data_IF_632616466272
#
_entry.id   IF_632616466272
#
_cell.length_a   1.000
_cell.length_b   1.000
_cell.length_c   1.000
_cell.angle_alpha   90.00
_cell.angle_beta   90.00
_cell.angle_gamma   90.00
#
_symmetry.space_group_name_H-M   'P 1'
#
loop_
_entity.id
_entity.type
_entity.pdbx_description
1 polymer ?
#
# COMPACT_ATOMS: atom_id res chain seq x y z
N UNK A 1 -0.65 6.47 13.83
CA UNK A 1 -1.90 5.85 12.28
C UNK A 1 -2.15 7.26 11.32
N UNK A 2 -2.03 6.41 10.54
CA UNK A 2 -1.92 7.67 9.10
C UNK A 2 -3.21 7.07 8.14
N UNK A 3 -4.09 7.86 8.68
CA UNK A 3 -5.24 8.10 7.94
C UNK A 3 -5.39 7.86 6.54
N UNK A 4 -6.55 7.01 5.74
CA UNK A 4 -6.66 7.12 4.31
C UNK A 4 -6.70 8.13 3.55
N UNK A 5 -7.47 8.93 4.43
CA UNK A 5 -8.00 10.12 3.65
C UNK A 5 -6.80 10.67 3.16
N UNK A 6 -5.59 11.06 3.78
CA UNK A 6 -4.12 11.19 3.73
C UNK A 6 -3.69 10.91 2.62
N UNK A 7 -3.75 9.33 3.19
CA UNK A 7 -2.71 8.54 1.95
C UNK A 7 -3.54 8.29 0.46
N UNK A 8 -4.57 8.05 0.35
CA UNK A 8 -5.12 8.65 -1.05
C UNK A 8 -4.57 9.65 -1.96
N UNK A 9 -4.56 10.93 -1.09
CA UNK A 9 -3.53 11.78 -1.88
C UNK A 9 -2.63 11.58 -1.86
N UNK A 10 -1.65 11.08 -1.51
CA UNK A 10 0.02 11.69 -0.93
C UNK A 10 0.49 10.12 -1.70
N UNK A 11 -0.09 8.93 -1.18
CA UNK A 11 0.27 7.75 -1.74
C UNK A 11 1.15 7.12 -0.92
N UNK A 12 2.27 7.65 -0.30
CA UNK A 12 3.68 7.84 0.38
C UNK A 12 3.78 8.88 1.08
N UNK A 13 4.28 8.61 2.49
CA UNK A 13 4.47 9.46 3.57
C UNK A 13 6.08 8.88 4.06
N UNK A 14 6.76 9.58 4.02
CA UNK A 14 8.35 9.37 4.72
C UNK A 14 7.96 10.18 6.07
N UNK A 15 8.86 9.16 6.82
CA UNK A 15 8.42 9.54 8.10
C UNK A 15 9.55 8.83 8.94
N UNK A 16 9.95 8.89 10.22
CA UNK A 16 10.90 8.42 11.21
C UNK A 16 10.10 8.22 12.84
N UNK A 17 9.89 6.54 12.26
CA UNK A 17 8.91 5.96 13.61
C UNK A 17 10.18 5.26 14.24
N UNK A 18 9.97 5.44 15.45
CA UNK A 18 11.01 5.17 16.65
C UNK A 18 12.84 5.36 16.41
N UNK A 19 13.04 6.01 15.65
CA UNK A 19 14.20 6.20 14.90
C UNK A 19 14.98 6.18 13.42
N UNK A 20 13.90 5.01 12.76
CA UNK A 20 13.99 4.37 12.06
C UNK A 20 13.10 4.73 10.59
N UNK A 21 13.66 5.38 9.66
CA UNK A 21 13.06 5.67 8.29
C UNK A 21 12.33 5.03 7.93
N UNK A 22 10.75 5.16 7.62
CA UNK A 22 10.25 4.69 6.97
C UNK A 22 9.07 5.23 5.79
N UNK A 23 8.86 4.12 5.17
CA UNK A 23 7.86 4.72 3.82
C UNK A 23 6.61 3.66 3.97
N UNK A 24 5.61 4.50 4.79
CA UNK A 24 4.28 4.07 4.61
C UNK A 24 3.47 4.81 3.28
N UNK A 25 3.33 3.58 2.67
CA UNK A 25 2.41 3.37 1.56
C UNK A 25 1.19 2.75 1.45
N UNK A 26 0.50 3.65 -0.13
CA UNK A 26 -0.81 3.32 0.08
C UNK A 26 -1.32 3.15 -1.96
N UNK A 27 -1.52 2.36 -2.59
CA UNK A 27 -1.93 2.07 -3.78
C UNK A 27 -3.58 2.81 -3.68
N UNK A 28 -3.99 3.95 -3.85
CA UNK A 28 -5.38 4.07 -4.00
C UNK A 28 -6.37 2.82 -5.00
N UNK A 29 -5.96 2.46 -5.99
CA UNK A 29 -6.14 1.70 -7.34
C UNK A 29 -6.29 0.30 -7.05
N UNK A 30 -5.38 0.05 -6.22
CA UNK A 30 -5.31 -1.68 -5.23
C UNK A 30 -6.02 -1.53 -4.13
N UNK A 31 -6.47 -0.61 -3.20
CA UNK A 31 -6.61 -0.88 -2.11
C UNK A 31 -6.04 -1.46 -1.17
N UNK A 32 -4.55 -1.16 -1.09
CA UNK A 32 -3.56 -2.04 -0.63
C UNK A 32 -2.87 -0.73 0.00
N UNK A 33 -2.24 -1.29 1.12
CA UNK A 33 -1.59 0.08 1.88
C UNK A 33 0.02 -1.17 2.54
N UNK A 34 0.75 -0.83 2.01
CA UNK A 34 2.10 -1.79 2.40
C UNK A 34 3.06 -0.45 3.04
N UNK A 35 3.88 -0.57 4.60
CA UNK A 35 4.77 -0.39 5.10
C UNK A 35 6.30 -0.75 5.08
N UNK A 36 7.42 0.11 4.11
CA UNK A 36 9.06 -0.45 4.52
C UNK A 36 9.76 0.49 5.57
N UNK A 37 11.05 -0.42 5.89
CA UNK A 37 11.40 0.69 5.49
C UNK A 37 12.46 1.09 5.13
N UNK A 38 12.46 2.44 5.24
CA UNK A 38 13.11 3.02 3.79
C UNK A 38 14.77 3.35 3.87
N UNK A 39 15.19 2.38 4.69
CA UNK A 39 16.80 1.94 4.65
C UNK A 39 16.91 1.01 3.54
N UNK A 40 18.08 1.10 2.86
CA UNK A 40 18.89 0.53 1.68
C UNK A 40 20.21 0.16 2.45
N UNK A 41 21.06 -0.41 2.57
CA UNK A 41 22.73 -0.40 2.95
C UNK A 41 22.65 0.24 3.82
N UNK A 42 22.17 0.39 5.14
CA UNK A 42 22.62 1.82 6.02
C UNK A 42 22.22 3.20 5.30
N UNK A 43 21.94 3.25 4.33
CA UNK A 43 20.94 4.39 3.31
C UNK A 43 20.07 4.68 3.75
N UNK A 44 19.56 5.97 4.24
CA UNK A 44 18.20 6.29 4.29
C UNK A 44 17.68 6.73 3.12
N UNK A 45 16.21 6.13 2.58
CA UNK A 45 15.43 6.55 1.26
C UNK A 45 14.47 6.89 1.53
N UNK A 46 14.22 8.30 0.63
CA UNK A 46 12.78 9.15 0.81
C UNK A 46 12.13 8.66 -0.66
N UNK A 47 11.17 8.10 -0.82
CA UNK A 47 10.13 8.16 -1.98
C UNK A 47 9.23 8.77 -2.37
N UNK A 48 8.65 8.93 -3.50
CA UNK A 48 7.80 9.51 -4.27
C UNK A 48 6.97 9.15 -5.26
N UNK A 49 5.76 9.55 -5.77
CA UNK A 49 4.83 9.03 -6.86
C UNK A 49 5.37 9.22 -8.35
N UNK A 50 5.66 8.23 -8.73
CA UNK A 50 6.66 8.54 -10.11
C UNK A 50 5.33 8.50 -11.13
N UNK A 51 3.45 7.97 -10.88
CA UNK A 51 2.97 8.34 -12.08
C UNK A 51 2.76 7.25 -12.85
N UNK A 52 3.59 6.04 -12.42
CA UNK A 52 3.58 5.26 -13.49
C UNK A 52 3.49 3.91 -12.69
N UNK A 53 2.56 3.04 -13.18
CA UNK A 53 2.21 1.28 -13.09
C UNK A 53 3.12 0.45 -13.65
N UNK A 54 3.12 -0.48 -12.76
CA UNK A 54 3.84 -1.87 -13.15
C UNK A 54 2.56 -3.00 -12.74
N UNK A 55 2.46 -4.03 -14.12
CA UNK A 55 1.44 -5.06 -13.29
C UNK A 55 0.40 -4.49 -13.26
N UNK A 56 -0.24 -2.96 -12.74
CA UNK A 56 -1.26 -2.73 -12.27
C UNK A 56 -1.10 -2.00 -10.90
N UNK A 57 0.21 -2.73 -10.43
CA UNK A 57 0.81 -1.85 -8.91
C UNK A 57 1.26 -0.18 -9.24
N UNK A 58 1.13 0.38 -8.62
CA UNK A 58 1.97 1.79 -8.02
C UNK A 58 3.18 1.86 -8.03
N UNK A 59 4.04 2.58 -9.15
CA UNK A 59 5.38 2.91 -9.10
C UNK A 59 5.74 4.02 -7.91
N UNK A 60 6.74 3.43 -7.17
CA UNK A 60 7.30 4.59 -6.42
C UNK A 60 8.74 5.28 -7.05
N UNK A 61 9.48 6.04 -6.85
CA UNK A 61 10.62 6.48 -7.35
C UNK A 61 11.01 7.00 -5.87
N UNK A 62 12.73 6.41 -5.42
CA UNK A 62 13.59 6.76 -5.16
C UNK A 62 14.12 8.14 -5.18
N UNK A 63 14.40 9.32 -3.89
CA UNK A 63 14.67 10.67 -4.42
C UNK A 63 16.24 10.36 -4.59
N UNK A 64 17.11 9.56 -4.25
CA UNK A 64 18.35 9.65 -4.07
C UNK A 64 18.77 8.27 -5.92
N UNK A 65 18.56 7.78 -6.63
CA UNK A 65 18.76 7.37 -7.72
C UNK A 65 17.87 6.78 -8.53
N UNK A 66 16.53 7.71 -7.97
CA UNK A 66 15.25 7.33 -9.10
C UNK A 66 14.86 6.41 -9.72
N UNK A 67 15.57 5.43 -8.99
CA UNK A 67 14.96 4.10 -9.48
C UNK A 67 13.49 3.43 -9.12
N UNK A 68 12.74 2.67 -9.83
CA UNK A 68 11.53 2.31 -9.94
C UNK A 68 11.11 1.33 -8.93
N UNK A 69 10.51 1.45 -7.78
CA UNK A 69 9.88 0.32 -6.92
C UNK A 69 8.09 0.05 -6.70
N UNK A 70 8.02 -1.24 -7.18
CA UNK A 70 6.38 -1.77 -6.71
C UNK A 70 6.38 -1.32 -5.28
N UNK A 71 5.03 -0.79 -5.25
CA UNK A 71 4.39 -0.43 -3.96
C UNK A 71 4.01 -1.34 -3.15
N UNK A 72 3.55 -2.76 -4.02
CA UNK A 72 3.00 -3.80 -3.19
C UNK A 72 4.36 -4.98 -2.71
N UNK A 73 5.62 -4.89 -3.40
CA UNK A 73 6.09 -5.71 -3.41
C UNK A 73 7.82 -5.04 -2.83
N UNK A 74 7.88 -4.07 -2.66
CA UNK A 74 9.16 -3.34 -2.43
C UNK A 74 10.19 -3.62 -2.92
N UNK A 75 10.11 -3.92 -4.37
CA UNK A 75 11.51 -4.37 -5.16
C UNK A 75 11.65 -3.09 -5.82
N UNK A 76 12.65 -3.26 -6.18
CA UNK A 76 13.41 -2.30 -7.13
C UNK A 76 12.90 -2.66 -8.63
N UNK A 77 12.02 -2.36 -9.44
CA UNK A 77 11.83 -2.89 -10.36
C UNK A 77 12.46 -2.60 -12.13
N UNK A 78 13.10 -1.45 -11.68
CA UNK A 78 14.05 -0.73 -12.89
C UNK A 78 15.10 1.00 -12.29
N UNK A 79 15.75 1.15 -12.06
CA UNK A 79 16.93 1.74 -12.29
C UNK A 79 18.39 1.29 -11.76
N UNK A 80 19.38 2.25 -11.38
CA UNK A 80 20.15 1.72 -10.25
C UNK A 80 20.30 0.44 -9.25
N UNK A 81 19.16 0.92 -8.24
CA UNK A 81 18.93 -0.15 -7.50
C UNK A 81 17.82 -1.45 -7.94
N UNK A 82 17.97 -1.74 -9.48
CA UNK A 82 17.14 -2.66 -9.80
C UNK A 82 17.39 -4.25 -9.33
N UNK A 83 16.31 -4.83 -9.02
CA UNK A 83 16.48 -6.52 -7.89
C UNK A 83 17.17 -5.71 -6.69
N UNK A 84 16.83 -4.69 -6.16
CA UNK A 84 16.89 -4.57 -4.35
C UNK A 84 15.51 -4.35 -4.21
N UNK A 85 15.32 -4.97 -2.75
CA UNK A 85 13.94 -5.10 -1.82
C UNK A 85 14.47 -4.32 -1.11
N UNK A 86 13.22 -3.79 -0.18
CA UNK A 86 12.62 -3.27 1.21
C UNK A 86 12.43 -4.15 2.10
N UNK A 87 12.89 -4.05 3.22
CA UNK A 87 12.39 -4.82 4.23
C UNK A 87 10.52 -4.51 4.87
N UNK A 88 10.11 -5.23 4.17
CA UNK A 88 8.25 -5.33 5.00
C UNK A 88 8.43 -4.53 6.37
N UNK A 89 7.59 -4.12 6.58
CA UNK A 89 7.14 -4.15 7.91
C UNK A 89 5.87 -4.08 8.46
N UNK A 90 5.28 -4.99 9.15
CA UNK A 90 3.48 -5.68 9.64
C UNK A 90 2.91 -4.15 9.97
N UNK A 91 1.87 -3.78 9.43
CA UNK A 91 0.90 -2.99 9.67
C UNK A 91 -0.69 -3.52 9.81
N UNK A 92 -1.45 -2.99 11.03
CA UNK A 92 -2.59 -3.08 10.50
C UNK A 92 -3.45 -1.94 9.76
N UNK A 93 -4.47 -2.53 9.51
CA UNK A 93 -5.42 -1.61 8.82
C UNK A 93 -6.72 -1.55 9.96
N UNK A 94 -6.87 -0.73 10.66
CA UNK A 94 -7.96 -0.13 11.44
C UNK A 94 -8.80 1.06 11.51
N UNK A 95 -9.76 1.31 11.86
CA UNK A 95 -10.81 2.27 12.34
C UNK A 95 -10.36 3.29 13.09
N UNK A 96 -10.03 4.34 12.82
CA UNK A 96 -9.32 5.48 13.54
C UNK A 96 -10.24 4.82 15.31
N UNK A 97 -11.39 4.84 15.43
CA UNK A 97 -11.97 4.31 16.70
C UNK A 97 -11.10 3.18 17.17
N UNK A 98 -10.86 1.72 16.71
CA UNK A 98 -10.45 0.49 17.11
C UNK A 98 -9.01 0.79 17.23
N UNK A 99 -8.36 2.26 16.57
CA UNK A 99 -6.70 2.35 16.54
C UNK A 99 -7.05 3.13 17.87
N UNK A 100 -7.83 3.67 18.51
CA UNK A 100 -8.07 4.99 19.49
C UNK A 100 -8.31 4.10 20.55
N UNK A 101 -8.39 3.00 20.46
CA UNK A 101 -9.21 2.13 21.82
C UNK A 101 -8.00 1.23 22.01
N UNK A 102 -7.36 0.72 21.57
CA UNK A 102 -6.23 0.08 21.65
C UNK A 102 -4.85 0.78 21.92
N UNK A 103 -4.99 1.63 21.36
CA UNK A 103 -3.63 2.72 21.23
C UNK A 103 -4.08 4.24 21.52
N UNK A 104 -4.40 4.59 22.82
CA UNK A 104 -4.96 5.73 23.64
C UNK A 104 -4.37 7.17 23.58
N UNK A 105 -2.57 6.70 23.56
CA UNK A 105 -1.93 7.55 23.26
C UNK A 105 -0.82 7.13 22.01
N UNK A 106 -1.16 7.04 20.97
CA UNK A 106 -0.92 6.18 19.99
C UNK A 106 -1.14 7.80 18.73
N UNK A 107 0.10 8.67 18.13
CA UNK A 107 0.17 9.55 17.42
C UNK A 107 -0.68 9.25 16.30
N UNK A 108 -0.92 10.14 15.85
CA UNK A 108 -1.82 10.32 14.33
C UNK A 108 -1.47 11.53 13.51
N UNK A 109 -0.88 11.21 12.41
CA UNK A 109 -0.82 11.63 11.20
C UNK A 109 -1.76 12.91 10.72
N UNK A 110 -1.14 14.21 10.98
CA UNK A 110 -1.91 15.46 11.06
C UNK A 110 -2.19 15.91 9.40
N UNK A 111 -3.60 16.73 9.30
CA UNK A 111 -3.83 16.86 8.01
C UNK A 111 -3.07 18.44 7.66
N UNK A 112 -1.83 18.66 8.65
CA UNK A 112 -1.05 19.90 8.29
C UNK A 112 0.12 19.03 7.22
N UNK A 113 -0.62 18.55 6.35
CA UNK A 113 1.13 18.36 5.48
C UNK A 113 1.84 19.07 4.88
N UNK A 114 1.73 20.65 4.48
CA UNK A 114 2.16 21.37 4.01
C UNK A 114 1.68 21.77 2.69
N UNK A 115 0.83 20.43 2.35
CA UNK A 115 -0.04 21.02 1.00
C UNK A 115 -1.70 21.54 0.85
N UNK A 116 -2.52 21.96 -0.02
CA UNK A 116 -3.65 22.35 -0.06
C UNK A 116 -4.29 20.91 -0.57
N UNK A 117 -4.79 20.60 0.36
CA UNK A 117 -6.33 19.30 -0.17
C UNK A 117 -6.68 18.96 0.39
N UNK A 118 -8.17 18.92 -0.33
CA UNK A 118 -9.25 18.57 0.78
C UNK A 118 -9.41 16.90 1.47
N UNK A 119 -9.27 17.19 2.29
CA UNK A 119 -8.94 15.44 3.14
C UNK A 119 -10.27 14.76 3.77
N UNK A 120 -11.42 15.85 3.67
CA UNK A 120 -12.76 15.05 3.38
C UNK A 120 -13.31 14.46 2.27
N UNK A 121 -12.23 14.44 1.40
CA UNK A 121 -12.91 14.08 -0.23
C UNK A 121 -11.95 12.65 -0.31
N UNK A 122 -12.32 11.77 -1.13
CA UNK A 122 -11.59 11.08 -1.75
C UNK A 122 -10.54 11.61 -2.89
N UNK A 123 -9.26 11.01 -3.22
CA UNK A 123 -8.53 11.33 -4.26
C UNK A 123 -9.06 11.19 -5.80
N UNK A 124 -9.64 9.99 -5.52
CA UNK A 124 -10.32 8.70 -6.19
C UNK A 124 -11.69 8.87 -6.76
N UNK A 125 -12.77 9.92 -6.01
CA UNK A 125 -14.18 9.43 -5.16
C UNK A 125 -14.38 8.19 -5.16
N UNK A 126 -15.47 7.69 -5.24
CA UNK A 126 -15.59 6.55 -5.40
C UNK A 126 -15.43 5.24 -6.34
N UNK A 127 -14.16 5.19 -6.62
CA UNK A 127 -13.17 4.56 -7.04
C UNK A 127 -13.75 2.85 -7.09
N UNK A 128 -14.22 2.85 -5.53
CA UNK A 128 -14.69 1.16 -5.63
C UNK A 128 -15.96 0.37 -5.64
N UNK A 129 -16.74 1.93 -6.24
CA UNK A 129 -18.03 1.58 -7.22
C UNK A 129 -17.54 1.53 -8.50
N UNK A 130 -16.68 2.20 -9.26
CA UNK A 130 -16.57 2.04 -10.74
C UNK A 130 -16.44 0.95 -11.21
N UNK A 131 -18.00 0.59 -11.74
CA UNK A 131 -17.73 -1.19 -12.49
C UNK A 131 -16.50 -0.71 -13.23
N UNK A 132 -15.58 -2.08 -13.50
CA UNK A 132 -14.50 -1.89 -14.36
C UNK A 132 -14.82 -1.77 -15.85
N UNK A 133 -14.02 -0.46 -16.33
CA UNK A 133 -14.34 -0.20 -17.66
C UNK A 133 -12.69 0.39 -18.29
N UNK A 134 -11.99 0.96 -17.34
CA UNK A 134 -10.90 1.77 -17.90
C UNK A 134 -9.69 1.60 -16.93
N UNK A 135 -9.65 0.05 -16.41
CA UNK A 135 -8.81 -0.68 -15.66
C UNK A 135 -8.38 -1.71 -17.08
N UNK A 136 -7.15 -2.01 -17.79
CA UNK A 136 -6.49 -3.01 -18.08
C UNK A 136 -6.30 -4.13 -17.67
N UNK A 137 -8.14 -5.13 -16.97
CA UNK A 137 -7.76 -6.41 -16.76
C UNK A 137 -7.44 -7.36 -17.36
N UNK A 138 -6.70 -8.30 -17.23
CA UNK A 138 -6.76 -9.64 -17.54
C UNK A 138 -7.92 -10.64 -17.67
N UNK A 139 -8.57 -11.06 -18.28
CA UNK A 139 -9.94 -11.26 -18.07
C UNK A 139 -10.13 -12.66 -17.88
N UNK A 140 -9.62 -13.37 -16.70
CA UNK A 140 -9.63 -14.48 -16.26
C UNK A 140 -10.88 -14.02 -14.72
N UNK A 141 -12.55 -13.86 -15.36
CA UNK A 141 -13.26 -13.17 -14.24
C UNK A 141 -13.84 -14.78 -13.39
N UNK A 142 -13.13 -15.14 -12.35
CA UNK A 142 -14.02 -15.34 -11.64
C UNK A 142 -14.53 -14.67 -10.59
N UNK A 143 -14.23 -13.78 -10.15
CA UNK A 143 -14.87 -12.51 -9.53
C UNK A 143 -14.37 -11.54 -10.34
N UNK A 144 -15.45 -10.17 -9.18
CA UNK A 144 -15.59 -8.98 -10.13
C UNK A 144 -14.29 -8.41 -9.80
N UNK A 145 -14.00 -7.77 -10.44
CA UNK A 145 -11.52 -7.06 -10.74
C UNK A 145 -11.46 -6.27 -9.81
N UNK A 146 -12.64 -5.70 -8.53
CA UNK A 146 -12.21 -5.06 -7.46
C UNK A 146 -13.00 -5.88 -6.37
N UNK A 147 -13.31 -7.33 -6.45
CA UNK A 147 -13.44 -8.38 -5.22
C UNK A 147 -12.12 -8.16 -4.06
N UNK A 148 -12.33 -7.81 -2.94
CA UNK A 148 -11.03 -7.79 -1.94
C UNK A 148 -10.83 -9.37 -1.68
N UNK A 149 -9.36 -9.43 -1.68
CA UNK A 149 -8.83 -10.71 -1.72
C UNK A 149 -7.68 -10.59 -0.23
N UNK A 150 -7.86 -11.88 0.11
CA UNK A 150 -6.48 -11.64 1.66
C UNK A 150 -5.39 -12.72 0.35
N UNK A 151 -4.46 -12.02 0.23
CA UNK A 151 -3.44 -13.11 -0.62
C UNK A 151 -2.08 -13.62 0.63
N UNK A 152 -2.19 -14.96 0.15
CA UNK A 152 -0.96 -15.81 1.37
C UNK A 152 0.05 -16.26 0.03
N UNK A 153 0.87 -16.21 0.82
CA UNK A 153 2.65 -16.45 0.27
C UNK A 153 2.93 -18.01 1.85
N UNK A 154 2.95 -19.22 0.57
CA UNK A 154 3.68 -20.10 1.29
C UNK A 154 4.55 -20.87 0.65
N UNK A 155 6.12 -21.00 1.27
CA UNK A 155 6.62 -21.80 0.67
C UNK A 155 6.86 -21.50 -0.98
N UNK A 156 6.59 -20.12 -1.47
CA UNK A 156 7.17 -19.91 -2.97
C UNK A 156 5.63 -19.90 -3.30
N UNK A 157 4.65 -20.09 -2.95
CA UNK A 157 3.34 -20.20 -3.51
C UNK A 157 2.74 -18.77 -3.13
N UNK A 158 1.27 -19.02 -3.84
CA UNK A 158 1.12 -17.52 -4.02
C UNK A 158 -0.63 -17.96 -3.85
N UNK A 159 -1.65 -17.60 -3.14
CA UNK A 159 -3.05 -17.81 -3.03
C UNK A 159 -3.77 -17.09 -2.49
N UNK A 160 -4.87 -16.70 -3.31
CA UNK A 160 -5.45 -14.99 -2.88
C UNK A 160 -6.84 -15.93 -2.46
N UNK A 161 -7.51 -15.31 -1.47
CA UNK A 161 -8.67 -15.63 -0.90
C UNK A 161 -9.90 -14.47 -0.71
N UNK A 162 -11.09 -14.63 -1.90
CA UNK A 162 -11.77 -13.71 -1.28
C UNK A 162 -12.07 -13.00 0.18
N UNK A 163 -12.35 -11.95 0.86
CA UNK A 163 -12.29 -11.74 1.98
C UNK A 163 -13.78 -12.18 2.43
N UNK A 164 -15.02 -12.08 2.16
CA UNK A 164 -16.48 -12.56 1.96
C UNK A 164 -16.52 -13.93 2.16
N UNK A 165 -15.60 -14.73 1.55
CA UNK A 165 -15.47 -15.82 2.14
C UNK A 165 -15.13 -16.39 3.59
N UNK A 166 -14.11 -15.98 3.54
CA UNK A 166 -13.09 -15.85 5.06
C UNK A 166 -14.14 -15.50 6.22
N UNK A 167 -14.45 -14.13 5.71
CA UNK A 167 -15.23 -14.00 6.94
C UNK A 167 -16.62 -14.60 7.94
N UNK A 168 -16.97 -15.64 6.55
CA UNK A 168 -17.80 -16.33 7.31
C UNK A 168 -17.27 -17.84 7.63
N UNK A 169 -16.62 -18.20 8.07
CA UNK A 169 -15.82 -19.32 8.27
C UNK A 169 -14.18 -19.59 7.70
N UNK A 170 -13.60 -20.57 8.44
CA UNK A 170 -12.23 -21.19 8.64
C UNK A 170 -12.34 -21.94 7.39
N UNK A 171 -11.02 -21.45 6.47
CA UNK A 171 -11.03 -22.34 5.02
C UNK A 171 -9.36 -23.04 5.61
N UNK A 172 -9.73 -24.25 5.28
CA UNK A 172 -8.72 -24.94 5.34
C UNK A 172 -8.41 -25.94 3.83
N UNK A 173 -6.86 -25.53 3.49
CA UNK A 173 -6.54 -25.56 1.92
C UNK A 173 -4.93 -25.92 1.96
N UNK A 174 -4.42 -26.60 0.95
CA UNK A 174 -2.92 -27.48 0.78
C UNK A 174 -2.27 -26.06 -0.18
N UNK A 175 -1.30 -26.77 -0.02
CA UNK A 175 -0.27 -25.60 -0.75
C UNK A 175 0.54 -26.54 -2.29
#
# INVERSE_FOLDING_TARGET
>A
FYPYQILTWHEVVNDVVAGTPMAITYCALCNVGVVYEAVLQNNALTFGVSGKLYELDSLLYDRVTNSLWSQVTGEAVSGKLNGQKLVQVPALALSLKEFSTQYPTGEVLSKFTGFVRNYDDLAYGDYAALKGGDVLIAQKNLWHPKTRVVGIEVAGKFKAYPQDLIEQKTITDTF
#
